data_IF_610594646008
#
_entry.id   IF_610594646008
#
_cell.length_a   1.000
_cell.length_b   1.000
_cell.length_c   1.000
_cell.angle_alpha   90.00
_cell.angle_beta   90.00
_cell.angle_gamma   90.00
#
_symmetry.space_group_name_H-M   'P 1'
#
loop_
_entity.id
_entity.type
_entity.pdbx_description
1 polymer ?
#
# COMPACT_ATOMS: atom_id res chain seq x y z
N UNK A 1 -20.92 -1.53 2.26
CA UNK A 1 -20.83 -0.52 3.09
C UNK A 1 -19.08 -0.13 2.74
N UNK A 2 -19.24 1.44 2.85
CA UNK A 2 -17.62 1.88 2.63
C UNK A 2 -16.96 2.78 4.08
N UNK A 3 -16.09 2.19 4.54
CA UNK A 3 -15.11 3.33 5.45
C UNK A 3 -14.93 4.53 4.45
N UNK A 4 -14.83 5.53 4.91
CA UNK A 4 -14.88 7.16 4.37
C UNK A 4 -13.29 7.55 5.19
N UNK A 5 -12.91 6.96 6.20
CA UNK A 5 -12.02 6.87 7.14
C UNK A 5 -10.47 6.53 6.73
N UNK A 6 -9.34 7.53 5.77
CA UNK A 6 -8.40 6.98 5.37
C UNK A 6 -7.36 6.40 6.36
N UNK A 7 -7.27 6.66 7.61
CA UNK A 7 -6.17 6.75 9.03
C UNK A 7 -6.17 5.30 8.96
N UNK A 8 -7.99 4.59 8.89
CA UNK A 8 -8.02 3.19 9.24
C UNK A 8 -7.08 2.02 8.63
N UNK A 9 -6.48 2.60 7.14
CA UNK A 9 -6.07 1.57 6.35
C UNK A 9 -4.72 1.35 7.21
N UNK A 10 -3.61 2.12 7.64
CA UNK A 10 -2.73 1.31 8.40
C UNK A 10 -2.76 1.10 9.77
N UNK A 11 -3.89 1.43 10.13
CA UNK A 11 -4.26 0.68 11.69
C UNK A 11 -4.63 -0.98 11.01
N UNK A 12 -5.54 -1.22 9.98
CA UNK A 12 -5.96 -2.51 9.50
C UNK A 12 -4.16 -3.29 9.46
N UNK A 13 -3.45 -2.48 8.36
CA UNK A 13 -2.02 -2.97 8.05
C UNK A 13 -1.26 -3.45 9.58
N UNK A 14 -1.10 -2.66 10.02
CA UNK A 14 -0.11 -2.38 11.43
C UNK A 14 -0.98 -4.01 12.45
N UNK A 15 -2.65 -3.96 12.24
CA UNK A 15 -2.98 -5.01 13.39
C UNK A 15 -2.34 -6.22 12.61
N UNK A 16 -2.59 -6.36 10.91
CA UNK A 16 -2.26 -7.91 10.55
C UNK A 16 -1.14 -7.88 10.99
N UNK A 17 -0.17 -6.76 10.59
CA UNK A 17 1.73 -7.12 10.80
C UNK A 17 1.87 -7.62 12.42
N UNK A 18 0.76 -6.80 13.42
CA UNK A 18 1.04 -7.32 14.89
C UNK A 18 0.77 -9.04 14.73
N UNK A 19 -0.14 -9.81 14.19
CA UNK A 19 -0.48 -11.16 14.07
C UNK A 19 0.02 -11.66 12.91
N UNK A 20 1.09 -11.36 11.90
CA UNK A 20 1.50 -11.56 10.83
C UNK A 20 0.85 -12.67 9.92
N UNK A 21 -0.35 -11.92 10.21
CA UNK A 21 -1.25 -12.56 8.50
C UNK A 21 -1.55 -12.13 7.66
N UNK A 22 -0.11 -11.07 6.89
CA UNK A 22 0.07 -10.75 5.85
C UNK A 22 0.50 -11.91 5.03
N UNK A 23 0.22 -12.53 4.42
CA UNK A 23 0.96 -13.73 3.21
C UNK A 23 2.14 -13.46 2.90
N UNK A 24 2.11 -12.07 2.14
CA UNK A 24 2.74 -11.45 1.48
C UNK A 24 3.79 -11.13 1.93
N UNK A 25 3.90 -10.44 3.90
CA UNK A 25 4.67 -9.74 4.04
C UNK A 25 5.39 -10.77 5.17
N UNK A 26 5.72 -11.98 4.98
CA UNK A 26 5.80 -12.86 6.04
C UNK A 26 7.71 -13.31 6.53
N UNK A 27 7.72 -13.38 7.53
CA UNK A 27 9.37 -13.83 7.73
C UNK A 27 10.04 -13.10 8.15
N UNK A 28 9.77 -11.38 8.92
CA UNK A 28 10.14 -10.62 9.54
C UNK A 28 10.18 -10.86 11.08
N UNK A 29 10.76 -10.36 12.18
CA UNK A 29 11.17 -10.79 13.45
C UNK A 29 10.59 -9.62 13.88
N UNK A 30 10.60 -8.28 13.70
CA UNK A 30 9.81 -6.68 14.14
C UNK A 30 9.57 -6.28 13.18
N UNK A 31 9.15 -4.91 13.71
CA UNK A 31 8.70 -3.83 12.64
C UNK A 31 8.73 -2.53 13.41
N UNK A 32 8.89 -1.52 12.72
CA UNK A 32 8.54 -0.15 13.27
C UNK A 32 7.36 0.95 12.67
N UNK A 33 6.67 1.49 13.24
CA UNK A 33 5.44 2.30 12.46
C UNK A 33 6.25 3.81 12.30
N UNK A 34 5.89 4.59 11.21
CA UNK A 34 6.27 5.79 11.22
C UNK A 34 7.81 6.44 11.11
N UNK A 35 8.11 5.36 10.33
CA UNK A 35 9.68 5.27 10.20
C UNK A 35 10.27 6.32 9.40
N UNK A 36 11.23 7.60 9.52
CA UNK A 36 11.85 8.15 8.96
C UNK A 36 12.97 7.88 7.65
N UNK A 37 12.71 8.26 6.87
CA UNK A 37 14.03 7.68 5.85
C UNK A 37 14.09 8.33 4.82
N UNK A 38 15.38 9.19 4.74
CA UNK A 38 16.15 10.28 3.67
C UNK A 38 14.69 11.75 4.12
N UNK A 39 14.31 11.84 3.33
CA UNK A 39 13.25 13.23 3.49
C UNK A 39 12.00 12.80 3.50
N UNK A 40 11.29 11.32 3.76
CA UNK A 40 10.28 11.02 3.95
C UNK A 40 9.75 10.43 5.39
N UNK A 41 8.52 9.64 5.08
CA UNK A 41 7.90 9.06 6.63
C UNK A 41 7.52 8.15 6.08
N UNK A 42 8.11 6.33 6.06
CA UNK A 42 6.93 5.56 5.27
C UNK A 42 5.98 4.75 6.80
N UNK A 43 5.25 4.53 6.41
CA UNK A 43 4.17 3.58 7.29
C UNK A 43 4.87 2.72 7.87
N UNK A 44 5.62 1.53 7.78
CA UNK A 44 6.25 0.82 8.32
C UNK A 44 8.05 0.05 7.41
N UNK A 45 8.42 0.12 8.44
CA UNK A 45 9.46 -0.63 7.74
C UNK A 45 9.65 -1.95 9.10
N UNK A 46 10.02 -2.87 8.15
CA UNK A 46 10.16 -4.66 9.08
C UNK A 46 11.26 -5.02 8.72
N UNK A 47 11.87 -5.46 9.69
CA UNK A 47 12.81 -6.38 10.22
C UNK A 47 13.08 -7.91 9.56
N UNK A 48 13.96 -8.23 8.06
CA UNK A 48 14.43 -9.61 7.73
C UNK A 48 15.46 -9.66 7.96
N UNK A 49 15.80 -11.11 7.94
CA UNK A 49 17.18 -11.55 8.17
C UNK A 49 18.10 -11.06 7.13
N UNK A 50 18.00 -10.36 5.76
CA UNK A 50 18.61 -10.09 4.82
C UNK A 50 18.68 -8.74 4.60
N UNK A 51 17.39 -7.63 4.27
CA UNK A 51 17.41 -6.33 4.65
C UNK A 51 16.19 -6.18 4.84
N UNK A 52 15.98 -4.53 5.59
CA UNK A 52 14.77 -4.34 6.14
C UNK A 52 13.51 -4.10 4.51
N UNK A 53 12.45 -4.55 4.89
CA UNK A 53 11.41 -4.03 3.95
C UNK A 53 10.78 -2.90 4.47
N UNK A 54 10.35 -1.88 3.02
CA UNK A 54 9.78 -0.65 3.51
C UNK A 54 8.93 -0.70 3.07
N UNK A 55 7.39 -0.46 3.59
CA UNK A 55 5.96 -0.15 3.68
C UNK A 55 5.59 1.06 3.41
N UNK A 56 4.68 0.94 2.45
CA UNK A 56 3.91 2.81 2.10
C UNK A 56 2.23 1.97 2.38
N UNK A 57 1.09 2.53 3.10
CA UNK A 57 -0.21 2.26 2.44
C UNK A 57 -0.92 2.94 1.78
N UNK A 58 -1.68 3.01 1.00
CA UNK A 58 -2.24 4.00 -0.11
C UNK A 58 -3.80 3.10 0.27
N UNK A 59 -4.44 4.31 0.99
CA UNK A 59 -6.16 3.68 1.17
C UNK A 59 -6.69 4.12 -0.13
N UNK A 60 -7.56 3.29 -0.96
CA UNK A 60 -8.78 3.39 -2.03
C UNK A 60 -10.07 3.65 -1.41
N UNK A 61 -10.23 3.94 -1.68
CA UNK A 61 -11.54 5.18 -1.58
C UNK A 61 -13.11 4.90 -2.94
N UNK A 62 -12.11 5.41 -4.29
CA UNK A 62 -12.69 5.36 -5.79
C UNK A 62 -12.81 4.32 -6.16
N UNK A 63 -14.10 3.57 -6.32
CA UNK A 63 -14.07 2.12 -6.60
C UNK A 63 -15.55 2.27 -7.95
N UNK A 64 -14.91 1.88 -9.24
CA UNK A 64 -16.20 1.86 -10.10
C UNK A 64 -15.68 0.55 -10.96
N UNK A 65 -17.06 -0.06 -10.97
CA UNK A 65 -17.17 -1.41 -11.59
C UNK A 65 -16.31 -2.41 -10.73
N UNK A 66 -16.49 -2.17 -9.29
CA UNK A 66 -15.14 -2.88 -8.87
C UNK A 66 -13.94 -3.09 -9.41
N UNK A 67 -13.46 -2.10 -9.95
CA UNK A 67 -12.03 -1.61 -10.04
C UNK A 67 -11.64 -0.30 -8.96
N UNK A 68 -11.03 -0.31 -8.06
CA UNK A 68 -10.42 0.74 -7.17
C UNK A 68 -9.22 1.70 -7.65
N UNK A 69 -9.13 2.27 -8.02
CA UNK A 69 -8.49 3.84 -8.67
C UNK A 69 -7.68 4.60 -7.30
N UNK A 70 -6.69 4.92 -7.29
CA UNK A 70 -5.72 5.49 -6.79
C UNK A 70 -4.95 6.65 -7.89
N UNK A 71 -4.53 8.12 -7.18
CA UNK A 71 -5.49 8.40 -6.39
C UNK A 71 -6.77 9.14 -6.81
N UNK A 72 -7.50 9.75 -5.94
CA UNK A 72 -8.51 10.49 -6.15
C UNK A 72 -8.04 12.23 -6.49
N UNK A 73 -6.93 12.07 -5.68
CA UNK A 73 -6.81 13.75 -6.05
C UNK A 73 -5.01 13.96 -6.43
N UNK A 74 -4.81 14.56 -7.44
CA UNK A 74 -2.91 14.61 -7.97
C UNK A 74 -2.02 14.62 -6.28
N UNK A 75 -1.52 13.65 -6.90
CA UNK A 75 -0.57 13.28 -5.31
C UNK A 75 0.99 13.29 -5.04
N UNK A 76 1.59 15.18 -5.68
CA UNK A 76 3.11 15.25 -5.15
C UNK A 76 3.69 14.47 -4.20
N UNK A 77 3.19 14.07 -2.89
CA UNK A 77 3.29 13.01 -1.77
C UNK A 77 4.16 11.80 -2.28
N UNK A 78 2.79 11.23 -2.71
CA UNK A 78 2.52 10.35 -3.46
C UNK A 78 3.88 9.67 -4.39
N UNK A 79 3.98 10.54 -5.24
CA UNK A 79 5.09 10.44 -6.02
C UNK A 79 6.17 10.43 -5.49
N UNK A 80 6.89 11.25 -4.46
CA UNK A 80 7.57 11.14 -4.07
C UNK A 80 8.37 10.12 -3.40
N UNK A 81 7.11 9.44 -2.64
CA UNK A 81 7.25 8.46 -1.40
C UNK A 81 7.70 7.01 -2.88
N UNK A 82 7.08 7.48 -3.67
CA UNK A 82 6.98 6.09 -5.10
C UNK A 82 8.57 5.83 -5.46
N UNK A 83 9.10 7.45 -5.54
CA UNK A 83 10.11 7.54 -6.22
C UNK A 83 11.41 6.49 -4.70
N UNK A 84 10.82 7.17 -3.58
CA UNK A 84 11.96 6.77 -2.65
C UNK A 84 12.09 5.24 -2.60
N UNK A 85 10.95 4.74 -2.68
CA UNK A 85 10.87 3.09 -2.91
C UNK A 85 11.67 2.84 -3.50
N UNK A 86 11.68 2.73 -5.11
CA UNK A 86 12.28 2.87 -6.09
C UNK A 86 14.02 3.28 -5.80
N UNK A 87 14.64 3.79 -4.84
CA UNK A 87 15.75 4.15 -4.54
C UNK A 87 15.88 3.27 -3.46
N UNK A 88 15.37 2.59 -2.30
CA UNK A 88 15.49 1.96 -1.11
C UNK A 88 15.69 0.50 -2.35
N UNK A 89 15.13 0.16 -3.00
CA UNK A 89 15.18 -1.00 -4.08
C UNK A 89 16.55 -1.30 -4.14
N UNK A 90 17.20 0.10 -5.21
CA UNK A 90 18.39 -0.34 -5.66
C UNK A 90 19.57 -0.23 -4.70
N UNK A 91 19.43 -0.10 -3.11
CA UNK A 91 19.95 0.10 -1.84
C UNK A 91 19.85 -1.50 -1.69
N UNK A 92 19.24 -2.37 -1.81
CA UNK A 92 18.97 -4.17 -1.83
C UNK A 92 18.22 -4.05 -0.93
N UNK A 93 17.46 -2.91 -0.28
CA UNK A 93 16.24 -3.06 0.84
C UNK A 93 15.06 -3.66 -0.06
N UNK A 94 14.02 -3.79 0.97
CA UNK A 94 12.69 -4.90 0.40
C UNK A 94 12.18 -3.38 0.38
N UNK A 95 10.73 -3.21 -0.80
CA UNK A 95 9.73 -2.02 -0.76
C UNK A 95 8.68 -2.31 -1.34
N UNK A 96 7.73 -1.40 -0.61
CA UNK A 96 6.58 -2.59 -0.78
C UNK A 96 5.03 -1.36 -0.90
N UNK A 97 4.20 -1.28 -1.52
CA UNK A 97 3.07 -0.39 -1.67
C UNK A 97 1.91 -1.27 -1.25
N UNK A 98 1.38 -1.23 -0.08
CA UNK A 98 0.00 -1.56 0.18
C UNK A 98 -1.02 -0.58 0.04
N UNK A 99 -1.80 -1.03 -1.18
CA UNK A 99 -3.35 -0.53 -1.67
C UNK A 99 -4.45 -0.75 -0.43
N UNK A 100 -5.12 -0.15 0.43
CA UNK A 100 -6.02 -0.80 1.08
C UNK A 100 -7.80 -0.44 0.53
N UNK A 101 -8.50 -1.23 0.10
CA UNK A 101 -9.63 -0.52 -0.26
C UNK A 101 -10.52 -1.17 0.80
N UNK A 102 -11.24 -0.04 1.34
CA UNK A 102 -12.27 0.12 2.68
C UNK A 102 -13.18 -0.47 1.98
N UNK A 103 -13.79 -1.35 1.16
CA UNK A 103 -14.83 -1.51 0.70
C UNK A 103 -15.08 -3.05 0.13
N UNK A 104 -15.93 -4.11 0.12
CA UNK A 104 -15.56 -5.35 -0.15
C UNK A 104 -16.23 -5.42 -1.50
N UNK A 105 -16.54 -4.99 -2.30
CA UNK A 105 -17.10 -4.77 -3.56
C UNK A 105 -15.40 -4.76 -4.71
N UNK A 106 -14.56 -4.38 -4.09
CA UNK A 106 -13.35 -4.05 -5.20
C UNK A 106 -12.50 -5.31 -4.63
N UNK A 107 -12.54 -5.22 -6.32
CA UNK A 107 -12.19 -6.82 -7.29
C UNK A 107 -10.16 -6.60 -7.61
N UNK A 108 -9.84 -5.65 -7.98
CA UNK A 108 -8.78 -5.12 -8.80
C UNK A 108 -8.65 -3.14 -7.94
N UNK A 109 -7.14 -3.27 -8.10
CA UNK A 109 -6.28 -2.23 -8.16
C UNK A 109 -6.13 -1.17 -9.04
N UNK A 110 -5.81 -0.49 -9.46
CA UNK A 110 -5.17 0.57 -10.81
C UNK A 110 -5.11 1.85 -10.64
N UNK A 111 -3.82 2.25 -10.89
CA UNK A 111 -3.43 3.74 -11.02
C UNK A 111 -4.21 4.67 -11.61
N UNK A 112 -5.13 5.62 -11.38
CA UNK A 112 -5.66 6.39 -11.71
C UNK A 112 -5.37 7.92 -12.40
N UNK A 113 -4.83 7.39 -13.61
CA UNK A 113 -4.17 8.04 -14.45
C UNK A 113 -4.67 9.34 -15.09
N UNK A 114 -5.48 9.27 -15.49
CA UNK A 114 -6.50 10.66 -15.50
C UNK A 114 -6.41 11.35 -14.71
N UNK A 115 -6.57 11.48 -13.16
CA UNK A 115 -6.18 11.98 -12.44
C UNK A 115 -4.72 12.31 -11.38
N UNK A 116 -3.89 11.54 -11.97
CA UNK A 116 -2.33 11.79 -11.84
C UNK A 116 -1.30 11.07 -13.33
N UNK A 117 -1.14 11.16 -13.63
CA UNK A 117 -0.74 10.50 -14.71
C UNK A 117 1.35 10.35 -14.33
N UNK A 118 1.75 11.47 -13.45
CA UNK A 118 3.07 11.21 -12.69
C UNK A 118 2.50 10.08 -11.99
N UNK A 119 1.87 10.27 -10.99
CA UNK A 119 1.83 9.19 -10.24
C UNK A 119 2.41 7.81 -10.70
N UNK A 120 0.76 7.66 -11.64
CA UNK A 120 1.09 6.49 -12.53
C UNK A 120 2.14 5.95 -13.41
N UNK A 121 2.88 6.64 -13.69
CA UNK A 121 4.03 6.56 -14.57
C UNK A 121 4.75 6.09 -13.52
N UNK A 122 4.91 6.37 -12.00
CA UNK A 122 6.19 6.80 -11.17
C UNK A 122 6.00 4.86 -10.38
N UNK A 123 4.51 4.98 -10.51
CA UNK A 123 3.95 3.24 -10.11
C UNK A 123 4.38 2.27 -10.84
N UNK A 124 4.61 2.35 -12.40
CA UNK A 124 4.68 1.33 -13.09
C UNK A 124 6.21 1.41 -12.93
N UNK A 125 6.89 2.85 -13.30
CA UNK A 125 8.74 2.89 -13.11
C UNK A 125 8.97 2.11 -11.29
N UNK A 126 8.04 1.68 -10.24
CA UNK A 126 8.32 1.04 -9.33
C UNK A 126 8.28 -0.20 -9.23
N UNK A 127 7.03 -0.65 -9.92
CA UNK A 127 7.17 -2.39 -9.76
C UNK A 127 8.17 -2.89 -11.18
N UNK A 128 8.87 -2.01 -11.95
CA UNK A 128 9.50 -2.26 -13.27
C UNK A 128 11.00 -2.19 -12.21
N UNK A 129 11.26 -1.88 -11.27
CA UNK A 129 12.27 -1.37 -10.33
C UNK A 129 12.59 -2.51 -9.13
N UNK A 130 11.39 -3.59 -9.15
CA UNK A 130 10.52 -4.67 -8.39
C UNK A 130 10.56 -4.12 -6.87
N UNK A 131 9.75 -2.88 -6.61
CA UNK A 131 8.86 -2.41 -5.79
C UNK A 131 7.37 -3.80 -5.66
N UNK A 132 7.47 -4.00 -4.58
CA UNK A 132 6.05 -5.15 -4.53
C UNK A 132 4.71 -4.16 -4.58
N UNK A 133 4.10 -4.74 -5.43
CA UNK A 133 2.84 -3.81 -5.21
C UNK A 133 1.24 -4.77 -4.28
N UNK A 134 0.91 -4.57 -3.59
CA UNK A 134 -0.44 -5.34 -2.91
C UNK A 134 -1.34 -4.59 -3.19
N UNK A 135 -2.86 -5.37 -3.35
CA UNK A 135 -3.88 -5.18 -3.04
C UNK A 135 -4.48 -5.78 -2.23
N UNK A 136 -5.40 -5.19 -1.15
CA UNK A 136 -6.12 -5.97 -0.38
C UNK A 136 -7.48 -4.98 -0.25
N UNK A 137 -8.90 -6.18 -0.16
CA UNK A 137 -10.03 -5.20 0.50
C UNK A 137 -10.23 -5.61 1.70
N UNK A 138 -11.66 -4.88 1.90
CA UNK A 138 -12.28 -4.80 3.62
C UNK A 138 -13.64 -5.44 3.69
N UNK A 139 -13.74 -6.15 4.33
CA UNK A 139 -15.46 -6.63 4.86
C UNK A 139 -15.62 -5.51 5.94
N UNK A 140 -16.68 -4.77 5.70
CA UNK A 140 -17.19 -3.62 6.34
C UNK A 140 -18.34 -3.86 6.97
N UNK A 141 -19.05 -3.39 8.13
CA UNK A 141 -20.32 -3.68 8.38
C UNK A 141 -19.97 -2.06 9.85
N UNK A 142 -21.27 -2.01 9.70
CA UNK A 142 -21.75 -0.70 11.00
C UNK A 142 -20.65 -0.89 11.77
N UNK A 143 -19.91 -2.08 12.55
CA UNK A 143 -19.61 -2.06 13.91
C UNK A 143 -18.57 -2.33 13.77
N UNK A 144 -17.54 -3.26 12.57
CA UNK A 144 -16.53 -3.63 12.31
C UNK A 144 -15.88 -3.41 10.56
N UNK A 145 -14.75 -2.68 10.90
CA UNK A 145 -13.87 -3.14 9.67
C UNK A 145 -12.62 -3.72 9.73
N UNK A 146 -12.44 -5.11 9.03
CA UNK A 146 -11.45 -5.73 8.50
C UNK A 146 -10.87 -6.34 7.29
N UNK A 147 -9.44 -6.53 7.17
CA UNK A 147 -9.27 -7.42 6.56
C UNK A 147 -9.89 -8.33 6.10
N UNK A 148 -10.19 -8.91 4.03
CA UNK A 148 -10.87 -9.66 3.65
C UNK A 148 -10.07 -10.61 2.61
N UNK A 149 -9.44 -9.77 1.42
CA UNK A 149 -8.88 -10.63 0.49
C UNK A 149 -8.37 -9.65 -0.38
N UNK A 150 -7.11 -10.59 -0.84
CA UNK A 150 -5.96 -10.06 -1.71
C UNK A 150 -7.03 -9.45 -2.98
N UNK A 151 -6.83 -8.61 -3.61
CA UNK A 151 -6.88 -8.35 -4.90
C UNK A 151 -5.64 -7.92 -5.77
N UNK A 152 -5.83 -8.11 -6.86
CA UNK A 152 -4.57 -7.94 -8.00
C UNK A 152 -4.79 -6.36 -8.62
N UNK A 153 -3.06 -5.78 -8.59
CA UNK A 153 -2.79 -4.71 -8.59
C UNK A 153 -2.47 -4.52 -10.21
N UNK A 154 -3.25 -4.00 -10.89
CA UNK A 154 -3.17 -3.68 -12.77
C UNK A 154 -2.76 -2.52 -12.93
N UNK A 155 -1.60 -2.27 -13.73
CA UNK A 155 -1.14 -1.13 -14.13
C UNK A 155 -1.01 -1.36 -15.60
#
# INVERSE_FOLDING_TARGET
WVSTFPAFANTLIRDALMTQSLPFLQGYSDFASEVKMGRSRFDFRLEFPSNPAYVEVKSVSLVEKGRGRFPDAPTKRGVKHVKELIALRAEGCRAAVVFVSQRSDTLSITSNDDIDPVFGQSLREARDAGVELYGINCKVTPTTLSLNQAVEVVL
#
